data_IF_157166646256
#
_entry.id   IF_157166646256
#
_cell.length_a   1.000
_cell.length_b   1.000
_cell.length_c   1.000
_cell.angle_alpha   90.00
_cell.angle_beta   90.00
_cell.angle_gamma   90.00
#
_symmetry.space_group_name_H-M   'P 1'
#
loop_
_entity.id
_entity.type
_entity.pdbx_description
1 polymer ?
#
# COMPACT_ATOMS: atom_id res chain seq x y z
N UNK A 1 15.33 -5.42 -14.38
CA UNK A 1 14.97 -4.10 -13.50
C UNK A 1 16.48 -3.16 -13.52
N UNK A 2 16.35 -1.98 -13.55
CA UNK A 2 17.34 -1.26 -12.82
C UNK A 2 17.63 -1.36 -11.93
N UNK A 3 18.53 -1.49 -10.92
CA UNK A 3 18.86 -1.35 -9.36
C UNK A 3 19.99 -0.22 -9.13
N UNK A 4 19.68 0.54 -8.45
CA UNK A 4 20.69 2.28 -8.30
C UNK A 4 20.86 1.55 -6.43
N UNK A 5 22.22 2.17 -5.96
CA UNK A 5 22.57 2.33 -4.78
C UNK A 5 22.35 3.78 -4.97
N UNK A 6 21.94 4.47 -3.97
CA UNK A 6 21.91 6.18 -3.99
C UNK A 6 21.88 6.26 -2.35
N UNK A 7 22.59 7.22 -2.44
CA UNK A 7 22.51 8.23 -0.57
C UNK A 7 21.57 9.49 -0.47
N UNK A 8 21.15 9.12 0.16
CA UNK A 8 19.50 10.19 0.76
C UNK A 8 20.56 11.43 1.86
N UNK A 9 19.55 12.66 1.67
CA UNK A 9 19.56 13.76 2.67
C UNK A 9 18.34 13.65 3.55
N UNK A 10 17.55 12.89 3.04
CA UNK A 10 15.59 12.65 4.24
C UNK A 10 15.27 11.18 3.89
N UNK A 11 14.83 10.88 4.62
CA UNK A 11 14.31 9.57 4.31
C UNK A 11 12.84 9.91 5.28
N UNK A 12 12.82 10.20 6.07
CA UNK A 12 11.87 11.26 7.03
C UNK A 12 11.47 11.87 6.76
N UNK A 13 10.34 12.11 6.06
CA UNK A 13 9.89 13.39 5.61
C UNK A 13 8.12 13.78 5.85
N UNK A 14 8.12 15.15 5.95
CA UNK A 14 6.49 15.48 6.73
C UNK A 14 5.64 14.83 5.33
N UNK A 15 4.06 14.73 5.70
CA UNK A 15 3.50 14.02 4.88
C UNK A 15 2.40 15.52 4.41
N UNK A 16 2.10 15.08 3.54
CA UNK A 16 0.65 15.87 3.35
C UNK A 16 -1.11 14.75 3.22
N UNK A 17 -0.34 13.60 3.54
CA UNK A 17 -1.63 12.72 4.02
C UNK A 17 -2.60 12.90 5.22
N UNK A 18 -3.78 12.74 5.24
CA UNK A 18 -4.24 13.01 5.98
C UNK A 18 -4.15 11.80 7.47
N UNK A 19 -3.83 12.31 8.61
CA UNK A 19 -3.92 11.49 9.71
C UNK A 19 -2.06 10.26 9.90
N UNK A 20 -1.07 11.04 8.82
CA UNK A 20 -0.06 10.71 8.42
C UNK A 20 0.64 12.34 8.98
N UNK A 21 1.64 12.26 10.16
CA UNK A 21 2.63 13.13 9.77
C UNK A 21 3.84 13.20 9.45
N UNK A 22 5.03 11.87 9.01
CA UNK A 22 5.81 11.41 8.53
C UNK A 22 5.51 10.41 7.94
N UNK A 23 6.33 10.50 6.61
CA UNK A 23 6.43 9.41 5.13
C UNK A 23 7.84 8.74 5.46
N UNK A 24 8.03 7.43 5.58
CA UNK A 24 9.16 6.69 5.75
C UNK A 24 9.18 6.03 4.15
N UNK A 25 9.89 6.61 3.31
CA UNK A 25 10.07 5.71 1.99
C UNK A 25 12.08 5.35 2.08
N UNK A 26 12.57 4.45 2.44
CA UNK A 26 14.16 3.76 1.79
C UNK A 26 14.39 3.38 0.37
N UNK A 27 13.49 3.33 -0.21
CA UNK A 27 13.32 3.23 -1.78
C UNK A 27 12.85 4.35 -2.26
N UNK A 28 13.16 4.26 -3.78
CA UNK A 28 12.29 5.24 -4.64
C UNK A 28 12.03 3.80 -5.60
N UNK A 29 10.76 4.27 -6.11
CA UNK A 29 10.54 2.98 -7.00
C UNK A 29 10.10 1.96 -6.31
N UNK A 30 8.99 0.92 -7.04
CA UNK A 30 8.75 -0.43 -6.26
C UNK A 30 8.39 -1.38 -7.74
N UNK A 31 9.41 -2.51 -6.93
CA UNK A 31 9.43 -4.05 -7.88
C UNK A 31 8.18 -4.71 -7.54
N UNK A 32 7.71 -4.58 -6.80
CA UNK A 32 5.97 -5.16 -7.23
C UNK A 32 5.58 -4.62 -8.81
N UNK A 33 5.42 -3.55 -9.35
CA UNK A 33 5.46 -2.73 -10.34
C UNK A 33 3.83 -3.11 -11.02
N UNK A 34 3.09 -2.37 -9.77
CA UNK A 34 1.23 -2.50 -9.92
C UNK A 34 1.03 -1.79 -11.02
N UNK A 35 0.08 -1.95 -11.96
CA UNK A 35 -0.41 -1.70 -13.35
C UNK A 35 -1.35 -0.43 -12.64
N UNK A 36 -1.63 -0.51 -12.02
CA UNK A 36 -2.47 1.22 -11.03
C UNK A 36 -1.80 1.74 -9.99
N UNK A 37 -0.26 1.49 -9.62
CA UNK A 37 0.05 2.19 -9.17
C UNK A 37 0.08 3.69 -8.78
N UNK A 38 -0.29 4.67 -7.67
CA UNK A 38 -0.54 5.98 -8.34
C UNK A 38 0.81 6.61 -7.82
N UNK A 39 1.83 5.71 -7.39
CA UNK A 39 3.12 6.25 -6.87
C UNK A 39 3.57 6.55 -8.17
N UNK A 40 3.32 6.38 -9.60
CA UNK A 40 4.23 6.61 -11.05
C UNK A 40 4.01 8.39 -10.78
N UNK A 41 3.72 8.90 -9.97
CA UNK A 41 3.90 10.43 -9.92
C UNK A 41 5.57 10.83 -9.94
N UNK A 42 5.64 9.52 -8.60
CA UNK A 42 7.45 10.06 -8.65
C UNK A 42 8.06 10.24 -9.03
N UNK A 43 8.29 9.25 -10.22
CA UNK A 43 8.87 9.13 -11.53
C UNK A 43 9.75 10.51 -12.25
N UNK A 44 8.61 11.92 -12.06
CA UNK A 44 8.92 13.31 -12.13
C UNK A 44 9.83 13.89 -11.28
N UNK A 45 10.56 12.83 -9.80
CA UNK A 45 11.34 13.48 -8.95
C UNK A 45 12.50 12.29 -8.98
N UNK A 46 12.79 11.96 -9.85
CA UNK A 46 13.52 10.90 -10.50
C UNK A 46 14.52 11.69 -11.69
N UNK A 47 15.88 10.63 -11.69
CA UNK A 47 15.71 11.22 -13.38
C UNK A 47 16.32 10.10 -14.34
N UNK A 48 15.04 8.98 -13.26
CA UNK A 48 14.70 7.56 -14.54
C UNK A 48 13.85 7.81 -15.79
N UNK A 49 14.44 7.38 -17.39
CA UNK A 49 13.43 7.83 -18.05
C UNK A 49 12.79 6.34 -18.39
N UNK A 50 13.04 5.13 -17.33
CA UNK A 50 12.37 3.84 -17.72
C UNK A 50 10.66 3.82 -17.14
N UNK A 51 10.33 2.95 -17.55
CA UNK A 51 8.60 2.86 -16.67
C UNK A 51 8.92 2.85 -15.02
N UNK A 52 7.95 3.14 -14.64
CA UNK A 52 7.54 2.54 -12.83
C UNK A 52 7.05 1.23 -13.33
N UNK A 53 8.10 0.43 -11.95
CA UNK A 53 8.50 -0.72 -11.60
C UNK A 53 9.15 -1.00 -12.18
N UNK A 54 10.04 -0.35 -13.24
CA UNK A 54 11.27 -1.45 -13.78
C UNK A 54 12.59 -0.82 -13.22
N UNK A 55 12.69 -0.21 -12.21
CA UNK A 55 13.50 0.51 -12.01
C UNK A 55 13.45 0.44 -10.32
N UNK A 56 14.75 0.53 -9.17
CA UNK A 56 14.19 0.86 -8.12
C UNK A 56 16.05 1.32 -7.57
N UNK A 57 15.54 2.38 -6.57
CA UNK A 57 16.91 3.48 -6.28
C UNK A 57 16.94 2.89 -4.63
N UNK A 58 17.83 2.34 -4.27
CA UNK A 58 17.96 2.09 -3.06
C UNK A 58 18.81 3.18 -2.09
N UNK A 59 18.23 3.65 -1.33
CA UNK A 59 18.82 4.60 -0.11
C UNK A 59 19.65 4.09 0.66
N UNK A 60 21.02 3.46 0.45
CA UNK A 60 21.86 2.90 1.36
C UNK A 60 22.06 3.29 2.62
N UNK A 61 22.06 4.19 2.68
CA UNK A 61 22.58 5.18 3.74
C UNK A 61 20.91 5.45 4.46
N UNK A 62 19.59 5.23 4.03
CA UNK A 62 18.65 5.42 4.86
C UNK A 62 18.64 5.23 6.43
N UNK A 63 18.69 4.22 7.26
CA UNK A 63 18.75 4.11 8.63
C UNK A 63 19.89 4.83 9.57
N UNK A 64 20.94 5.61 8.90
CA UNK A 64 21.58 6.61 9.56
C UNK A 64 21.05 7.88 9.51
N UNK A 65 20.51 8.12 7.87
CA UNK A 65 19.49 9.07 7.93
C UNK A 65 18.56 9.55 9.16
N UNK A 66 17.99 8.38 9.16
CA UNK A 66 16.81 8.39 10.03
C UNK A 66 16.78 8.49 11.39
N UNK A 67 17.89 7.66 12.14
CA UNK A 67 18.39 7.88 13.26
C UNK A 67 18.78 9.08 13.65
N UNK A 68 19.35 9.72 12.88
CA UNK A 68 19.55 11.56 12.63
C UNK A 68 18.42 12.23 13.25
N UNK A 69 17.59 12.43 11.98
CA UNK A 69 16.11 12.64 11.80
C UNK A 69 15.37 12.69 13.27
N UNK A 70 15.27 11.13 13.44
CA UNK A 70 14.26 11.03 14.66
C UNK A 70 14.66 11.75 16.02
N UNK A 71 15.84 12.23 15.90
CA UNK A 71 16.37 12.83 17.50
C UNK A 71 15.92 14.38 17.71
N UNK A 72 15.07 15.04 16.43
CA UNK A 72 14.73 16.13 16.10
C UNK A 72 13.43 16.47 15.86
N UNK A 73 12.88 14.62 15.39
CA UNK A 73 11.35 15.03 15.06
C UNK A 73 10.04 15.06 16.34
N UNK A 74 9.45 15.58 16.53
CA UNK A 74 8.51 15.54 16.94
C UNK A 74 7.53 14.12 16.93
N UNK A 75 7.05 13.76 18.14
CA UNK A 75 6.17 12.84 18.39
C UNK A 75 5.18 12.54 17.22
N UNK A 76 4.80 11.52 16.40
CA UNK A 76 3.71 11.81 16.13
C UNK A 76 3.58 10.16 14.94
N UNK A 77 3.01 10.19 14.53
CA UNK A 77 2.68 8.91 13.20
C UNK A 77 3.53 8.88 11.83
N UNK A 78 4.37 7.77 12.11
CA UNK A 78 5.03 7.44 10.77
C UNK A 78 4.23 5.96 9.93
N UNK A 79 4.19 7.07 8.70
CA UNK A 79 4.02 5.65 8.21
C UNK A 79 4.78 4.87 6.94
N UNK A 80 5.11 3.99 6.76
CA UNK A 80 6.25 3.17 6.06
C UNK A 80 5.58 3.16 4.60
N UNK A 81 6.24 3.39 3.34
CA UNK A 81 5.70 3.00 2.10
C UNK A 81 5.10 3.67 1.44
N UNK A 82 4.81 5.27 1.65
CA UNK A 82 3.57 6.03 1.64
C UNK A 82 3.62 5.75 -0.33
N UNK A 83 5.12 6.10 -0.66
CA UNK A 83 5.03 6.13 -2.69
C UNK A 83 6.14 4.97 -3.11
N UNK A 84 6.27 3.84 -2.02
CA UNK A 84 6.68 2.48 -2.40
C UNK A 84 6.51 1.61 -1.43
N UNK A 85 6.76 0.35 -1.98
CA UNK A 85 6.43 -0.69 -1.01
C UNK A 85 7.62 -0.78 -0.17
N UNK A 86 8.01 -0.65 1.26
CA UNK A 86 8.97 -0.90 1.74
C UNK A 86 9.31 -2.11 2.19
N UNK A 87 8.61 -3.45 2.10
CA UNK A 87 8.77 -4.87 1.86
C UNK A 87 8.68 -5.22 0.32
N UNK A 88 8.94 -4.43 -0.78
CA UNK A 88 9.32 -4.87 -1.82
C UNK A 88 10.48 -5.87 -2.18
N UNK A 89 10.08 -6.57 -3.41
CA UNK A 89 11.07 -8.13 -3.48
C UNK A 89 12.55 -7.78 -3.06
N UNK A 90 13.24 -6.50 -3.73
CA UNK A 90 14.50 -6.36 -3.27
C UNK A 90 14.84 -5.93 -1.66
N UNK A 91 13.96 -5.77 -0.58
CA UNK A 91 14.11 -5.76 0.65
C UNK A 91 14.60 -6.75 1.47
N UNK A 92 14.82 -7.81 0.38
CA UNK A 92 14.65 -9.56 1.07
C UNK A 92 16.42 -9.43 1.20
N UNK A 93 16.71 -8.17 0.03
CA UNK A 93 18.69 -8.54 0.08
C UNK A 93 19.25 -7.67 0.74
N UNK A 94 18.55 -6.41 0.46
CA UNK A 94 19.05 -5.10 1.01
C UNK A 94 18.86 -4.72 2.92
N UNK A 95 17.47 -5.25 3.34
CA UNK A 95 17.24 -5.61 4.59
C UNK A 95 16.98 -3.83 5.21
N UNK A 96 16.87 -2.87 4.70
CA UNK A 96 16.85 -1.44 4.59
C UNK A 96 15.57 -1.55 5.32
N UNK A 97 14.50 -1.69 5.41
CA UNK A 97 13.41 -1.48 6.06
C UNK A 97 13.83 -2.02 7.66
N UNK A 98 14.37 -3.57 7.17
CA UNK A 98 14.65 -4.13 9.24
C UNK A 98 15.87 -3.06 9.45
N UNK A 99 16.19 -2.42 8.75
CA UNK A 99 17.47 -1.51 9.91
C UNK A 99 16.71 -0.27 10.14
N UNK A 100 16.00 -0.03 9.23
CA UNK A 100 14.51 1.57 9.71
C UNK A 100 14.31 0.69 11.26
N UNK A 101 13.55 0.07 11.19
CA UNK A 101 13.22 -0.07 12.35
C UNK A 101 13.86 -0.78 13.64
N UNK A 102 15.42 -1.54 13.69
CA UNK A 102 16.09 -1.49 14.09
C UNK A 102 16.28 0.20 14.45
N UNK A 103 16.42 1.01 13.89
CA UNK A 103 16.77 2.42 14.52
C UNK A 103 15.47 3.15 15.62
N UNK A 104 13.93 2.74 14.82
CA UNK A 104 12.90 3.17 15.57
C UNK A 104 13.32 2.36 17.37
N UNK A 105 13.19 1.81 17.09
CA UNK A 105 13.40 0.66 18.25
C UNK A 105 14.48 1.25 19.53
N UNK A 106 15.76 1.52 18.78
CA UNK A 106 17.00 2.09 19.46
C UNK A 106 16.16 2.97 20.16
N UNK A 107 15.59 3.52 19.28
CA UNK A 107 15.89 5.28 19.56
C UNK A 107 14.50 5.27 20.88
N UNK A 108 13.67 4.71 20.86
CA UNK A 108 12.92 4.32 21.67
C UNK A 108 11.75 5.72 22.49
N UNK A 109 11.27 6.83 20.74
CA UNK A 109 10.18 7.53 21.28
C UNK A 109 8.88 7.02 20.96
N UNK A 110 8.00 7.78 21.08
CA UNK A 110 6.36 7.55 21.53
C UNK A 110 6.27 8.01 19.98
N UNK A 111 6.78 7.17 18.81
CA UNK A 111 6.25 7.61 17.29
C UNK A 111 5.22 6.17 17.27
N UNK A 112 3.87 6.63 16.66
CA UNK A 112 3.11 5.45 16.54
C UNK A 112 3.57 5.59 14.81
N UNK A 113 3.77 4.12 14.68
CA UNK A 113 4.24 3.18 13.05
C UNK A 113 3.18 2.52 12.39
N UNK A 114 2.79 3.01 11.58
CA UNK A 114 1.74 2.20 10.32
C UNK A 114 2.80 1.63 9.10
N UNK A 115 2.23 0.43 8.77
CA UNK A 115 2.86 -0.33 7.75
C UNK A 115 2.35 -0.52 6.44
N UNK A 116 1.57 -0.48 5.21
CA UNK A 116 1.16 -0.94 4.45
C UNK A 116 2.03 -1.59 3.66
N UNK A 117 1.53 -3.11 3.64
CA UNK A 117 2.87 -3.78 2.57
C UNK A 117 1.10 -4.76 1.49
N UNK A 118 2.15 -5.39 0.51
CA UNK A 118 1.83 -6.12 -0.30
C UNK A 118 2.87 -7.77 -0.03
N UNK A 119 3.77 -7.39 0.85
CA UNK A 119 4.75 -8.35 0.87
C UNK A 119 4.47 -9.11 2.17
N UNK A 120 3.85 -10.41 2.60
CA UNK A 120 4.24 -11.45 3.82
C UNK A 120 6.41 -11.42 3.91
N UNK A 121 6.77 -10.92 3.53
CA UNK A 121 8.27 -10.62 3.89
C UNK A 121 8.01 -9.89 5.38
N UNK A 122 7.41 -9.26 5.54
CA UNK A 122 7.08 -8.34 6.77
C UNK A 122 7.41 -9.25 7.93
N UNK A 123 6.86 -10.65 8.28
CA UNK A 123 7.54 -11.68 9.08
C UNK A 123 8.49 -11.68 9.65
N UNK A 124 9.58 -11.50 8.42
CA UNK A 124 10.75 -11.63 9.07
C UNK A 124 10.96 -10.97 10.04
N UNK A 125 10.51 -9.84 10.66
CA UNK A 125 10.97 -8.61 11.37
C UNK A 125 9.67 -8.88 12.46
N UNK A 126 9.52 -9.75 12.87
CA UNK A 126 8.11 -9.95 13.90
C UNK A 126 8.80 -9.70 15.39
N UNK A 127 10.24 -9.33 15.30
CA UNK A 127 11.07 -9.78 16.51
C UNK A 127 11.53 -8.19 16.56
N UNK A 128 11.55 -7.38 15.75
CA UNK A 128 11.57 -5.90 15.80
C UNK A 128 9.89 -5.29 16.09
N UNK A 129 8.63 -5.49 15.08
CA UNK A 129 7.77 -5.38 15.27
C UNK A 129 7.10 -5.38 16.89
N UNK A 130 7.44 -6.37 17.48
CA UNK A 130 7.02 -7.17 18.68
C UNK A 130 7.49 -5.96 19.91
N UNK A 131 8.69 -5.00 19.49
CA UNK A 131 9.40 -4.14 20.57
C UNK A 131 9.00 -2.63 19.98
N UNK A 132 8.28 -2.42 19.41
CA UNK A 132 8.00 -0.85 19.16
C UNK A 132 6.97 -1.09 19.82
N UNK A 133 6.16 -0.09 20.90
CA UNK A 133 5.62 0.52 21.41
C UNK A 133 3.85 0.60 20.99
N UNK A 134 3.53 0.98 19.89
CA UNK A 134 2.91 1.34 18.83
C UNK A 134 3.01 1.12 17.42
N UNK A 135 2.27 0.10 17.28
CA UNK A 135 2.99 0.00 15.63
C UNK A 135 1.60 -1.03 15.48
N UNK A 136 0.61 -0.62 14.29
CA UNK A 136 0.45 -1.63 13.59
C UNK A 136 0.89 -1.83 11.70
N UNK A 137 0.38 -3.19 11.04
CA UNK A 137 0.56 -3.57 10.09
C UNK A 137 -0.30 -3.82 9.28
N UNK A 138 -0.63 -3.23 7.90
CA UNK A 138 -2.08 -3.62 7.24
C UNK A 138 -1.43 -4.53 5.79
N UNK A 139 -2.24 -5.22 5.13
CA UNK A 139 -1.95 -5.54 3.94
C UNK A 139 -2.88 -5.05 3.02
N UNK A 140 -2.59 -4.81 1.97
CA UNK A 140 -3.54 -4.46 0.78
C UNK A 140 -3.84 -5.85 0.03
N UNK A 141 -4.92 -6.06 -0.14
CA UNK A 141 -5.53 -7.30 -0.96
C UNK A 141 -6.54 -6.62 -1.45
N UNK A 142 -6.59 -6.64 -3.40
CA UNK A 142 -7.40 -6.48 -4.09
C UNK A 142 -8.63 -7.72 -4.55
N UNK A 143 -7.89 -8.78 -4.69
CA UNK A 143 -8.86 -9.80 -4.92
C UNK A 143 -8.20 -10.91 -3.96
N UNK A 144 -8.70 -12.20 -4.00
CA UNK A 144 -8.56 -13.58 -4.14
C UNK A 144 -8.13 -14.36 -4.94
N UNK A 145 -8.18 -13.75 -6.31
CA UNK A 145 -7.92 -14.50 -7.18
C UNK A 145 -6.93 -13.91 -7.85
N UNK A 146 -5.73 -15.22 -7.41
CA UNK A 146 -3.90 -15.23 -7.83
C UNK A 146 -4.15 -14.82 -9.22
N UNK A 147 -4.55 -15.14 -10.17
CA UNK A 147 -4.73 -14.53 -11.63
C UNK A 147 -4.68 -13.00 -11.93
N UNK A 148 -6.01 -12.61 -10.99
CA UNK A 148 -6.00 -10.87 -11.08
C UNK A 148 -4.58 -10.32 -10.14
N UNK A 149 -4.51 -11.22 -9.83
CA UNK A 149 -2.90 -10.25 -8.74
C UNK A 149 -2.05 -10.76 -9.96
N UNK A 150 -1.64 -11.59 -10.43
CA UNK A 150 -0.56 -11.52 -11.38
C UNK A 150 -0.65 -10.98 -12.43
N UNK A 151 -1.88 -10.70 -12.78
CA UNK A 151 -1.67 -9.70 -13.74
C UNK A 151 -1.64 -7.72 -13.57
N UNK A 152 -1.68 -7.26 -12.13
CA UNK A 152 -2.38 -6.05 -11.86
C UNK A 152 -0.99 -5.65 -10.69
N UNK A 153 -0.54 -7.09 -10.14
CA UNK A 153 0.32 -6.74 -8.79
C UNK A 153 1.59 -7.92 -9.13
N UNK A 154 2.08 -8.17 -10.38
CA UNK A 154 2.83 -9.67 -10.77
C UNK A 154 4.06 -9.52 -9.90
N UNK A 155 4.49 -8.80 -8.92
CA UNK A 155 6.08 -9.40 -7.87
C UNK A 155 5.35 -8.68 -6.41
N UNK A 156 4.18 -9.15 -5.95
CA UNK A 156 3.50 -9.14 -5.11
C UNK A 156 3.10 -10.25 -4.45
N UNK A 157 3.71 -10.75 -3.33
CA UNK A 157 3.11 -12.04 -2.29
C UNK A 157 1.40 -12.35 -2.75
N UNK A 158 1.45 -13.56 -3.11
CA UNK A 158 0.12 -14.49 -3.09
C UNK A 158 -1.39 -13.91 -1.83
N UNK A 159 -2.31 -13.81 -2.90
CA UNK A 159 -3.49 -13.24 -1.53
C UNK A 159 -3.67 -14.12 -0.10
N UNK A 160 -3.47 -15.23 -0.49
CA UNK A 160 -3.20 -16.03 0.40
C UNK A 160 -2.05 -16.23 1.94
N UNK A 161 -1.28 -15.95 1.28
CA UNK A 161 0.14 -15.08 1.92
C UNK A 161 -0.03 -14.50 2.82
N UNK A 162 -0.34 -12.82 2.45
CA UNK A 162 -0.98 -11.81 2.69
C UNK A 162 -1.97 -12.18 4.33
N UNK A 163 -3.08 -13.00 3.48
CA UNK A 163 -4.31 -13.47 4.67
C UNK A 163 -3.39 -14.30 5.76
N UNK A 164 -2.45 -15.24 5.51
CA UNK A 164 -1.77 -15.99 6.48
C UNK A 164 -0.67 -14.80 7.56
N UNK A 165 -0.17 -14.42 6.76
CA UNK A 165 0.61 -13.01 7.75
C UNK A 165 -0.63 -12.40 8.67
N UNK A 166 -1.35 -11.54 8.45
CA UNK A 166 -2.13 -10.89 8.76
C UNK A 166 -2.37 -11.83 10.02
N UNK A 167 -2.76 -13.46 9.92
CA UNK A 167 -2.94 -14.30 11.06
C UNK A 167 -2.21 -14.19 12.33
N UNK A 168 -0.94 -14.01 11.74
CA UNK A 168 0.76 -14.81 12.09
C UNK A 168 0.86 -13.14 12.96
N UNK A 169 0.28 -12.57 12.54
CA UNK A 169 0.96 -10.61 12.97
C UNK A 169 -0.28 -10.79 14.31
N UNK A 170 -1.74 -11.15 14.12
CA UNK A 170 -2.55 -10.87 15.10
C UNK A 170 -2.69 -12.13 15.95
N UNK A 171 -2.16 -13.32 16.18
CA UNK A 171 -1.58 -14.15 17.24
C UNK A 171 -0.21 -14.04 17.92
N UNK A 172 0.40 -13.11 16.73
CA UNK A 172 1.33 -12.19 17.65
C UNK A 172 1.47 -10.87 18.54
N UNK A 173 -0.11 -10.30 18.64
CA UNK A 173 -0.70 -9.55 19.34
C UNK A 173 -0.42 -8.04 18.23
N UNK A 174 0.35 -8.00 17.08
CA UNK A 174 0.47 -7.16 16.77
C UNK A 174 -0.89 -6.71 15.76
N UNK A 175 -1.55 -5.28 16.23
CA UNK A 175 -2.55 -4.74 15.34
C UNK A 175 -2.84 -4.66 13.93
N UNK A 176 -3.72 -5.31 13.29
CA UNK A 176 -3.68 -5.70 11.87
C UNK A 176 -4.85 -4.79 11.60
N UNK A 177 -5.12 -4.17 10.02
CA UNK A 177 -6.24 -3.67 9.23
C UNK A 177 -5.70 -4.34 7.78
N UNK A 178 -6.99 -3.99 7.20
CA UNK A 178 -6.71 -4.47 5.62
C UNK A 178 -6.77 -3.18 4.46
N UNK A 179 -6.03 -2.96 3.23
CA UNK A 179 -6.76 -2.43 2.54
C UNK A 179 -7.43 -3.31 1.05
N UNK A 180 -8.23 -2.78 1.36
CA UNK A 180 -9.44 -3.28 -0.04
C UNK A 180 -9.19 -2.48 -0.96
N UNK A 181 -8.20 -1.95 -1.96
CA UNK A 181 -7.69 -0.91 -2.97
C UNK A 181 -6.59 -0.87 -3.30
N UNK A 182 -6.56 -0.36 -4.84
CA UNK A 182 -8.01 0.10 -5.08
C UNK A 182 -8.71 -1.08 -5.85
N UNK A 183 -10.12 -1.29 -5.45
CA UNK A 183 -10.84 -2.05 -5.85
C UNK A 183 -11.54 -1.85 -7.70
N UNK A 184 -11.33 -3.15 -8.51
CA UNK A 184 -10.94 -2.62 -10.15
C UNK A 184 -12.58 -2.82 -10.68
N UNK A 185 -12.97 -2.09 -11.35
CA UNK A 185 -14.14 -2.06 -12.06
C UNK A 185 -14.51 -2.92 -12.81
N UNK A 186 -15.95 -3.97 -12.46
CA UNK A 186 -16.12 -5.00 -13.71
C UNK A 186 -14.87 -6.47 -13.41
N UNK A 187 -13.89 -6.14 -12.39
CA UNK A 187 -12.93 -7.16 -12.39
C UNK A 187 -12.92 -7.97 -10.91
N UNK A 188 -12.77 -6.72 -10.24
CA UNK A 188 -12.80 -7.35 -8.28
C UNK A 188 -13.64 -6.94 -7.86
N UNK A 189 -15.07 -6.06 -8.56
CA UNK A 189 -15.76 -5.57 -7.32
C UNK A 189 -17.46 -6.19 -7.77
N UNK A 190 -17.43 -7.59 -8.10
CA UNK A 190 -18.67 -7.78 -7.89
C UNK A 190 -19.19 -8.54 -6.26
N UNK A 191 -20.04 -8.81 -6.27
CA UNK A 191 -20.28 -8.71 -4.66
C UNK A 191 -19.85 -10.47 -4.18
N UNK A 192 -19.73 -11.22 -4.59
CA UNK A 192 -19.63 -12.82 -4.20
C UNK A 192 -18.28 -12.54 -4.39
N UNK A 193 -17.67 -11.76 -5.19
CA UNK A 193 -16.06 -11.66 -4.92
C UNK A 193 -15.23 -11.03 -3.51
N UNK A 194 -16.05 -9.52 -3.16
CA UNK A 194 -16.18 -9.05 -2.10
C UNK A 194 -16.52 -9.79 -1.05
N UNK A 195 -17.33 -10.11 -1.00
CA UNK A 195 -17.85 -11.01 0.28
C UNK A 195 -17.06 -12.07 0.25
N UNK A 196 -17.00 -13.05 -0.39
CA UNK A 196 -15.76 -13.94 0.24
C UNK A 196 -14.43 -13.12 0.52
N UNK A 197 -13.87 -12.18 0.01
CA UNK A 197 -12.68 -11.52 0.91
C UNK A 197 -13.06 -11.12 2.15
N UNK A 198 -14.32 -10.80 2.21
CA UNK A 198 -14.19 -10.11 3.58
C UNK A 198 -14.58 -11.35 4.89
N UNK A 199 -15.10 -12.23 4.24
CA UNK A 199 -15.13 -13.64 4.92
C UNK A 199 -14.19 -13.84 5.30
N UNK A 200 -12.82 -14.32 4.51
CA UNK A 200 -11.45 -14.30 4.75
C UNK A 200 -10.84 -13.41 5.80
N UNK A 201 -11.14 -11.93 5.16
CA UNK A 201 -10.47 -10.88 6.37
C UNK A 201 -11.25 -11.08 7.80
N UNK A 202 -12.47 -11.99 8.02
CA UNK A 202 -12.97 -11.95 9.26
C UNK A 202 -12.19 -12.53 9.88
N UNK A 203 -11.94 -14.37 9.26
CA UNK A 203 -11.51 -15.47 9.31
C UNK A 203 -10.05 -15.15 9.75
N UNK A 204 -9.90 -14.07 9.52
CA UNK A 204 -7.94 -14.28 9.96
C UNK A 204 -8.10 -12.92 10.92
N UNK A 205 -9.55 -12.39 11.49
CA UNK A 205 -9.41 -11.50 12.73
C UNK A 205 -9.16 -10.42 12.27
N UNK A 206 -9.04 -9.77 11.25
CA UNK A 206 -8.36 -8.41 10.71
C UNK A 206 -9.40 -6.94 12.10
N UNK A 207 -8.26 -6.21 12.44
CA UNK A 207 -9.25 -5.55 13.36
C UNK A 207 -10.18 -3.93 12.39
N UNK A 208 -9.50 -3.97 11.29
CA UNK A 208 -10.41 -3.22 10.12
C UNK A 208 -10.38 -3.29 8.81
N UNK A 209 -11.10 -2.79 7.96
CA UNK A 209 -11.05 -3.08 7.01
C UNK A 209 -11.39 -1.73 6.14
N UNK A 210 -9.83 -0.96 5.05
CA UNK A 210 -9.94 -0.07 4.62
C UNK A 210 -10.51 0.21 3.05
N UNK A 211 -11.62 0.61 2.23
CA UNK A 211 -11.74 0.51 1.18
C UNK A 211 -11.95 1.63 0.26
N UNK A 212 -10.96 1.76 -1.17
CA UNK A 212 -11.23 2.66 -1.82
C UNK A 212 -11.65 2.46 -3.39
N UNK A 213 -11.33 2.72 -4.49
CA UNK A 213 -11.75 3.41 -5.57
C UNK A 213 -11.21 3.31 -6.03
N UNK A 214 -10.48 2.81 -7.04
CA UNK A 214 -9.45 3.03 -8.57
C UNK A 214 -9.57 4.69 -8.80
N UNK A 215 -8.16 5.12 -8.92
CA UNK A 215 -8.03 7.04 -9.31
C UNK A 215 -7.34 6.79 -10.22
N UNK A 216 -7.99 7.29 -11.59
CA UNK A 216 -7.44 7.23 -12.50
C UNK A 216 -6.49 8.27 -13.12
N UNK A 217 -6.43 9.17 -12.45
CA UNK A 217 -5.43 10.92 -13.00
C UNK A 217 -4.41 10.36 -12.99
N UNK A 218 -3.87 11.61 -14.15
CA UNK A 218 -2.17 11.32 -14.66
C UNK A 218 -2.11 10.22 -15.10
N UNK A 219 -0.89 10.12 -14.50
CA UNK A 219 -0.11 8.79 -15.86
C UNK A 219 -0.41 7.06 -15.02
N UNK A 220 -1.49 7.30 -14.41
CA UNK A 220 -2.24 5.74 -13.96
C UNK A 220 -3.32 5.20 -15.02
N UNK A 221 -4.02 6.41 -15.64
CA UNK A 221 -4.87 5.69 -16.70
C UNK A 221 -3.76 5.14 -17.94
N UNK A 222 -2.71 5.77 -18.18
CA UNK A 222 -2.02 5.22 -19.52
C UNK A 222 -1.53 3.80 -18.88
N UNK A 223 -0.75 3.51 -18.12
CA UNK A 223 -0.54 2.24 -17.95
C UNK A 223 -1.57 1.13 -17.37
N UNK A 224 -2.79 1.73 -16.76
CA UNK A 224 -3.50 0.61 -16.75
C UNK A 224 -4.20 0.29 -17.99
N UNK A 225 -4.77 1.42 -18.87
CA UNK A 225 -4.92 1.27 -20.47
C UNK A 225 -4.58 0.30 -20.80
N UNK A 226 -3.32 0.12 -21.13
CA UNK A 226 -2.47 -1.03 -21.72
C UNK A 226 -2.77 -2.11 -21.92
N UNK A 227 -2.38 -2.44 -20.34
CA UNK A 227 -3.26 -3.52 -19.61
C UNK A 227 -4.31 -3.96 -19.76
N UNK A 228 -5.14 -3.03 -19.57
CA UNK A 228 -6.82 -3.70 -19.64
C UNK A 228 -6.94 -3.73 -21.54
N UNK A 229 -6.70 -2.98 -21.97
CA UNK A 229 -6.63 -3.38 -23.70
C UNK A 229 -6.41 -4.63 -23.80
N UNK A 230 -5.17 -5.46 -23.59
CA UNK A 230 -4.50 -6.55 -23.76
C UNK A 230 -5.53 -7.73 -23.29
N UNK A 231 -5.79 -7.49 -21.64
CA UNK A 231 -6.12 -8.92 -20.52
C UNK A 231 -7.66 -8.75 -20.53
N UNK A 232 -8.09 -7.76 -20.81
CA UNK A 232 -9.92 -7.13 -20.51
C UNK A 232 -10.37 -6.04 -21.19
N UNK A 233 -10.30 -6.26 -22.35
CA UNK A 233 -10.69 -5.16 -23.44
C UNK A 233 -12.09 -4.91 -23.32
N UNK A 234 -12.68 -5.76 -23.37
CA UNK A 234 -14.50 -5.24 -22.57
C UNK A 234 -14.75 -4.63 -21.83
N UNK A 235 -13.67 -4.50 -21.06
CA UNK A 235 -14.33 -3.40 -19.69
C UNK A 235 -13.45 -1.64 -19.77
N UNK A 236 -12.62 -1.77 -21.42
CA UNK A 236 -12.10 -0.61 -21.30
C UNK A 236 -13.13 0.58 -21.37
N UNK A 237 -14.19 0.76 -21.96
CA UNK A 237 -15.11 1.41 -22.20
C UNK A 237 -15.53 2.43 -20.50
N UNK A 238 -15.96 1.05 -20.08
CA UNK A 238 -16.44 1.50 -18.08
C UNK A 238 -15.19 2.51 -17.71
N UNK A 239 -14.03 1.77 -17.53
CA UNK A 239 -12.66 2.81 -17.40
C UNK A 239 -12.69 4.00 -18.08
N UNK A 240 -12.75 3.78 -19.29
CA UNK A 240 -13.11 5.34 -19.73
C UNK A 240 -13.69 6.38 -19.26
N UNK A 241 -15.17 5.85 -18.98
CA UNK A 241 -16.31 6.40 -18.28
C UNK A 241 -15.80 7.04 -17.01
N UNK A 242 -15.17 5.81 -15.92
CA UNK A 242 -14.39 6.81 -14.95
C UNK A 242 -13.99 7.58 -14.57
N UNK A 243 -12.90 7.68 -15.93
CA UNK A 243 -11.73 8.92 -16.04
C UNK A 243 -12.01 9.71 -15.93
N UNK A 244 -13.86 10.39 -16.30
CA UNK A 244 -13.68 11.83 -16.41
C UNK A 244 -14.62 12.10 -14.66
N UNK A 245 -15.44 11.11 -14.55
CA UNK A 245 -16.50 11.17 -13.74
C UNK A 245 -16.73 9.56 -12.74
N UNK A 246 -15.13 9.93 -11.32
CA UNK A 246 -16.04 7.96 -10.65
C UNK A 246 -16.56 8.48 -9.27
N UNK A 247 -17.02 9.28 -9.75
CA UNK A 247 -18.04 9.95 -7.84
C UNK A 247 -19.03 8.92 -7.90
N UNK A 248 -19.84 8.41 -8.78
CA UNK A 248 -20.90 7.92 -8.55
C UNK A 248 -20.85 6.37 -8.47
N UNK A 249 -19.46 5.85 -8.92
CA UNK A 249 -19.30 4.48 -8.90
C UNK A 249 -18.56 3.94 -7.54
N UNK A 250 -17.75 5.35 -7.39
CA UNK A 250 -17.20 5.37 -5.67
C UNK A 250 -18.38 5.46 -4.87
N UNK A 251 -19.15 5.91 -4.79
CA UNK A 251 -20.85 6.18 -3.85
C UNK A 251 -21.60 5.24 -3.98
N UNK A 252 -21.37 4.09 -4.99
CA UNK A 252 -22.16 2.72 -4.76
C UNK A 252 -21.19 1.38 -4.46
N UNK A 253 -19.83 1.96 -4.40
CA UNK A 253 -18.86 0.53 -4.26
C UNK A 253 -18.95 0.92 -2.54
N UNK A 254 -18.49 2.16 -2.00
CA UNK A 254 -18.33 2.25 -0.32
C UNK A 254 -20.10 2.15 0.19
N UNK A 255 -21.17 1.92 -0.76
CA UNK A 255 -22.68 1.64 0.02
C UNK A 255 -22.32 0.16 0.24
N UNK A 256 -21.90 -0.80 -1.14
CA UNK A 256 -21.31 -2.01 -1.52
C UNK A 256 -21.46 -2.86 -0.15
N UNK A 257 -19.27 -2.41 -0.31
CA UNK A 257 -18.82 -3.11 0.43
C UNK A 257 -19.07 -2.49 2.33
N UNK A 258 -19.46 -1.40 2.29
CA UNK A 258 -20.15 -1.10 3.98
C UNK A 258 -21.33 -2.58 4.25
N UNK A 259 -22.18 -2.42 3.66
CA UNK A 259 -23.37 -3.32 3.49
C UNK A 259 -22.67 -4.94 3.81
N UNK A 260 -21.55 -5.28 2.92
CA UNK A 260 -20.68 -6.70 3.16
C UNK A 260 -20.09 -6.49 4.35
N UNK A 261 -18.93 -5.58 4.71
CA UNK A 261 -18.71 -5.43 5.87
C UNK A 261 -19.74 -5.87 6.94
N UNK A 262 -20.67 -5.40 6.88
CA UNK A 262 -21.66 -5.51 8.08
C UNK A 262 -22.48 -6.74 7.97
N UNK A 263 -22.22 -7.47 7.70
CA UNK A 263 -22.70 -9.06 7.45
C UNK A 263 -21.89 -9.85 8.02
N UNK A 264 -20.35 -9.20 7.68
CA UNK A 264 -19.09 -10.08 8.38
C UNK A 264 -18.89 -9.37 9.73
N UNK A 265 -19.38 -8.44 10.03
CA UNK A 265 -19.25 -8.23 11.60
C UNK A 265 -17.64 -7.36 11.41
N UNK A 266 -17.30 -6.55 10.08
CA UNK A 266 -15.54 -6.16 10.00
C UNK A 266 -16.22 -4.50 10.01
N UNK A 267 -15.25 -4.00 11.09
CA UNK A 267 -15.57 -2.81 11.22
C UNK A 267 -14.47 -1.67 10.00
N UNK A 268 -15.75 -1.09 9.21
CA UNK A 268 -15.03 -0.76 7.65
C UNK A 268 -15.28 0.61 7.90
N UNK A 269 -13.97 1.14 6.82
CA UNK A 269 -13.98 2.73 6.53
C UNK A 269 -13.82 2.63 5.06
N UNK A 270 -14.34 3.54 4.53
CA UNK A 270 -14.26 3.91 3.12
C UNK A 270 -13.32 5.42 3.05
N UNK A 271 -12.65 5.36 1.95
CA UNK A 271 -11.82 6.49 1.32
C UNK A 271 -12.49 7.62 0.92
N UNK A 272 -12.62 8.65 1.65
CA UNK A 272 -13.58 10.13 0.98
C UNK A 272 -12.90 10.55 -0.19
N UNK A 273 -14.03 10.55 -1.09
CA UNK A 273 -13.27 11.99 -2.10
C UNK A 273 -13.21 13.19 -1.44
N UNK A 274 -11.87 13.51 -2.51
CA UNK A 274 -11.55 15.09 -2.37
C UNK A 274 -12.73 15.99 -2.25
N UNK A 275 -13.00 16.99 -2.53
CA UNK A 275 -14.02 17.88 -2.75
C UNK A 275 -13.70 18.40 -3.63
N UNK A 276 -14.29 18.88 -4.66
CA UNK A 276 -14.02 19.66 -5.84
C UNK A 276 -13.45 20.83 -4.99
N UNK A 277 -12.51 20.65 -5.83
CA UNK A 277 -11.07 22.05 -5.45
C UNK A 277 -10.30 21.87 -4.68
N UNK A 278 -10.03 20.55 -4.28
CA UNK A 278 -9.14 20.44 -3.30
C UNK A 278 -8.03 19.51 -4.07
N UNK A 279 -6.64 20.69 -3.57
CA UNK A 279 -5.81 19.84 -4.45
C UNK A 279 -5.37 18.28 -3.25
N UNK A 280 -5.83 17.55 -4.24
CA UNK A 280 -4.70 16.36 -2.81
C UNK A 280 -3.21 16.18 -3.58
N UNK A 281 -2.06 16.47 -2.30
CA UNK A 281 -0.86 15.80 -2.33
C UNK A 281 -0.39 15.27 -4.09
#
# INVERSE_FOLDING_TARGET
MIVQNIECKSVLTKSGITGVDYALNPYVGCAHACAYCYAVFMKRFTGHKEEWGTFVDVKVNAPQVLSRQLRRARPGNITFGTVTDAYQPLERAHELSRACLEALVRQGQDFSISILTKSDLILRDLDLLRKLRDVEVAFTITSLDDAVRERFEPHSSPARQRLEALRLLHEARIPTWAFCGPVLPSITDDETSLDALFAELKRVEVGSVLVDSLNLRGAVWGRLSTALKTLYPHVVPTYRALSSNRAPYHKALMEKTRRIAARHELPWRGVELPRPGGTQP
#
